data_IF_327346917047
#
_entry.id   IF_327346917047
#
_cell.length_a   1.000
_cell.length_b   1.000
_cell.length_c   1.000
_cell.angle_alpha   90.00
_cell.angle_beta   90.00
_cell.angle_gamma   90.00
#
_symmetry.space_group_name_H-M   'P 1'
#
loop_
_entity.id
_entity.type
_entity.pdbx_description
1 polymer ?
#
# COMPACT_ATOMS: atom_id res chain seq x y z
N UNK A 1 5.96 16.56 -26.15
CA UNK A 1 6.68 17.74 -25.35
C UNK A 1 7.05 19.16 -25.52
N UNK A 2 7.12 20.25 -25.38
CA UNK A 2 7.28 21.74 -25.59
C UNK A 2 8.68 21.69 -26.40
N UNK A 3 8.89 22.34 -27.45
CA UNK A 3 9.87 22.95 -28.15
C UNK A 3 10.37 23.64 -27.15
N UNK A 4 11.68 24.34 -27.48
CA UNK A 4 12.57 25.33 -27.04
C UNK A 4 12.22 26.75 -26.65
N UNK A 5 11.28 27.19 -27.65
CA UNK A 5 10.90 28.45 -27.73
C UNK A 5 9.36 28.65 -27.19
N UNK A 6 8.60 26.99 -27.22
CA UNK A 6 7.30 27.40 -26.75
C UNK A 6 7.58 27.11 -25.19
N UNK A 7 8.69 26.72 -24.85
CA UNK A 7 9.48 26.46 -23.04
C UNK A 7 9.73 27.64 -22.37
N UNK A 8 10.20 28.79 -23.61
CA UNK A 8 10.55 29.75 -23.32
C UNK A 8 9.42 30.44 -23.05
N UNK A 9 8.61 30.72 -23.62
CA UNK A 9 7.55 31.52 -23.86
C UNK A 9 6.57 30.91 -22.51
N UNK A 10 6.55 29.52 -22.27
CA UNK A 10 5.51 29.35 -20.67
C UNK A 10 6.93 30.29 -19.33
N UNK A 11 7.50 30.23 -19.58
CA UNK A 11 8.80 30.47 -18.64
C UNK A 11 8.42 31.92 -18.27
N UNK A 12 8.14 32.59 -19.37
CA UNK A 12 7.75 34.35 -19.34
C UNK A 12 6.30 34.30 -19.07
N UNK A 13 4.99 33.80 -19.52
CA UNK A 13 3.86 33.57 -19.24
C UNK A 13 3.82 33.33 -17.89
N UNK A 14 4.63 32.18 -17.16
CA UNK A 14 4.86 32.15 -15.86
C UNK A 14 5.24 32.66 -15.19
N UNK A 15 6.22 34.13 -15.66
CA UNK A 15 7.01 34.83 -14.84
C UNK A 15 8.03 33.97 -13.75
N UNK A 16 8.41 33.04 -14.15
CA UNK A 16 9.16 32.62 -13.71
C UNK A 16 11.16 33.01 -13.39
N UNK A 17 11.59 32.93 -12.24
CA UNK A 17 12.98 33.34 -12.14
C UNK A 17 13.38 32.63 -12.79
N UNK A 18 15.20 33.06 -12.79
CA UNK A 18 16.51 32.44 -13.57
C UNK A 18 16.44 30.97 -13.21
N UNK A 19 16.41 31.24 -11.78
CA UNK A 19 16.91 30.13 -10.95
C UNK A 19 15.79 29.14 -11.11
N UNK A 20 14.60 29.22 -11.27
CA UNK A 20 13.83 28.51 -11.54
C UNK A 20 13.83 27.58 -12.36
N UNK A 21 13.83 28.46 -14.30
CA UNK A 21 14.03 28.28 -15.28
C UNK A 21 15.30 26.96 -15.72
N UNK A 22 16.30 27.52 -14.78
CA UNK A 22 18.09 26.98 -14.95
C UNK A 22 17.36 25.21 -14.27
N UNK A 23 16.36 25.13 -13.50
CA UNK A 23 16.38 24.01 -12.77
C UNK A 23 15.15 22.95 -13.56
N UNK A 24 14.09 23.87 -14.44
CA UNK A 24 13.28 23.21 -15.15
C UNK A 24 13.76 22.55 -16.31
N UNK A 25 15.00 23.08 -16.80
CA UNK A 25 16.23 22.45 -17.96
C UNK A 25 16.45 21.98 -17.88
N UNK A 26 17.49 22.19 -16.47
CA UNK A 26 18.45 21.03 -15.86
C UNK A 26 17.50 19.20 -16.06
N UNK A 27 15.66 19.55 -15.43
CA UNK A 27 15.10 18.31 -15.22
C UNK A 27 14.82 17.68 -16.43
N UNK A 28 15.36 19.03 -17.64
CA UNK A 28 13.93 18.17 -18.84
C UNK A 28 15.63 18.00 -20.05
N UNK A 29 16.61 18.15 -19.61
CA UNK A 29 17.66 17.61 -20.12
C UNK A 29 18.38 16.26 -19.36
N UNK A 30 18.14 16.15 -18.12
CA UNK A 30 18.43 15.14 -17.44
C UNK A 30 18.07 13.46 -18.05
N UNK A 31 18.83 12.55 -18.02
CA UNK A 31 18.44 11.62 -18.37
C UNK A 31 17.49 10.79 -16.68
N UNK A 32 16.54 9.94 -16.35
CA UNK A 32 16.54 9.34 -15.34
C UNK A 32 17.65 8.84 -14.18
N UNK A 33 17.17 9.37 -13.58
CA UNK A 33 18.50 9.48 -12.13
C UNK A 33 19.09 8.13 -11.69
N UNK A 34 18.10 7.06 -11.86
CA UNK A 34 18.36 5.61 -11.83
C UNK A 34 17.58 4.66 -12.62
N UNK A 35 18.51 3.52 -12.86
CA UNK A 35 17.95 2.25 -13.99
C UNK A 35 16.56 1.53 -12.55
N UNK A 36 15.02 1.53 -12.93
CA UNK A 36 14.60 0.56 -12.59
C UNK A 36 14.81 -0.87 -11.99
N UNK A 37 14.91 -1.10 -11.17
CA UNK A 37 15.24 -2.53 -10.69
C UNK A 37 14.07 -3.40 -10.24
N UNK A 38 13.92 -4.42 -10.63
CA UNK A 38 12.66 -5.45 -10.62
C UNK A 38 13.28 -6.00 -8.83
N UNK A 39 12.40 -5.73 -7.86
CA UNK A 39 12.26 -6.56 -6.47
C UNK A 39 11.35 -7.87 -6.31
N UNK A 40 11.28 -8.33 -5.34
CA UNK A 40 10.67 -9.38 -5.60
C UNK A 40 9.25 -9.05 -5.18
N UNK A 41 8.93 -7.24 -4.57
CA UNK A 41 7.82 -7.42 -3.97
C UNK A 41 6.98 -6.28 -4.86
N UNK A 42 7.79 -5.59 -6.09
CA UNK A 42 7.47 -4.43 -6.85
C UNK A 42 7.40 -4.68 -8.10
N UNK A 43 6.36 -4.43 -9.05
CA UNK A 43 5.89 -5.00 -10.90
C UNK A 43 6.50 -3.36 -10.84
N UNK A 44 7.67 -2.96 -11.73
CA UNK A 44 8.00 -1.96 -12.33
C UNK A 44 8.56 -2.25 -13.97
N UNK A 45 8.08 -0.70 -14.55
CA UNK A 45 7.95 -1.26 -15.66
C UNK A 45 8.26 0.25 -16.38
N UNK A 46 8.28 -0.07 -17.97
CA UNK A 46 8.09 1.44 -18.87
C UNK A 46 6.55 1.80 -19.32
N UNK A 47 6.37 3.28 -19.41
CA UNK A 47 5.40 3.47 -20.30
C UNK A 47 5.46 4.36 -21.35
N UNK A 48 5.33 3.73 -23.08
CA UNK A 48 5.23 4.56 -24.00
C UNK A 48 4.50 6.02 -23.89
N UNK A 49 4.92 7.09 -23.69
CA UNK A 49 4.35 8.16 -23.26
C UNK A 49 3.79 9.07 -24.68
N UNK A 50 2.93 9.17 -25.63
CA UNK A 50 3.07 9.63 -26.64
C UNK A 50 2.62 11.23 -26.16
N UNK A 51 2.30 11.69 -25.32
CA UNK A 51 2.34 13.26 -25.35
C UNK A 51 3.92 13.65 -25.52
N UNK A 52 4.99 12.53 -24.30
CA UNK A 52 5.97 13.00 -24.31
C UNK A 52 6.45 12.56 -25.59
N UNK A 53 6.61 12.18 -26.43
CA UNK A 53 7.12 10.84 -27.35
C UNK A 53 8.52 10.24 -26.94
N UNK A 54 8.79 9.61 -25.50
CA UNK A 54 10.02 8.95 -24.93
C UNK A 54 8.89 8.19 -24.02
N UNK A 55 10.03 7.07 -23.64
CA UNK A 55 9.19 5.81 -22.12
C UNK A 55 9.97 6.55 -21.30
N UNK A 56 8.46 6.47 -20.43
CA UNK A 56 8.94 6.99 -18.92
C UNK A 56 9.23 6.09 -17.94
N UNK A 57 9.79 5.52 -17.29
CA UNK A 57 9.58 4.88 -16.68
C UNK A 57 9.06 4.92 -15.05
N UNK A 58 8.98 3.84 -14.41
CA UNK A 58 7.56 3.48 -13.10
C UNK A 58 8.16 2.28 -12.02
N UNK A 59 8.49 2.49 -11.27
CA UNK A 59 8.73 1.06 -10.16
C UNK A 59 7.24 0.95 -9.57
N UNK A 60 6.43 1.24 -9.23
CA UNK A 60 5.09 0.81 -9.02
C UNK A 60 3.50 0.68 -9.79
N UNK A 61 3.49 -0.52 -10.33
CA UNK A 61 2.15 -0.20 -11.15
C UNK A 61 0.62 0.18 -10.12
N UNK A 62 1.12 0.13 -9.22
CA UNK A 62 -0.29 0.69 -8.08
C UNK A 62 -0.64 1.91 -7.89
N UNK A 63 0.66 2.49 -8.08
CA UNK A 63 0.55 3.92 -7.91
C UNK A 63 1.15 5.64 -8.59
N UNK A 64 2.45 4.70 -8.98
CA UNK A 64 3.07 5.13 -9.98
C UNK A 64 2.39 5.25 -11.57
N UNK A 65 1.84 3.91 -11.67
CA UNK A 65 1.57 4.05 -13.26
C UNK A 65 0.21 4.82 -13.56
N UNK A 66 -0.82 4.56 -12.88
CA UNK A 66 -1.66 5.63 -12.50
C UNK A 66 -1.90 6.51 -12.64
N UNK A 67 -0.84 7.06 -11.88
CA UNK A 67 -0.49 8.57 -12.05
C UNK A 67 0.19 8.96 -12.89
N UNK A 68 0.71 8.18 -14.21
CA UNK A 68 1.23 8.40 -15.50
C UNK A 68 0.00 8.60 -16.28
N UNK A 69 -1.11 7.63 -16.17
CA UNK A 69 -2.52 7.36 -17.28
C UNK A 69 -3.00 8.59 -17.00
N UNK A 70 -3.06 9.25 -15.88
CA UNK A 70 -3.54 10.82 -15.31
C UNK A 70 -2.92 11.44 -16.03
N UNK A 71 -1.13 11.76 -16.03
CA UNK A 71 -0.52 12.68 -16.69
C UNK A 71 -0.38 13.06 -17.90
N UNK A 72 -0.31 11.88 -18.36
CA UNK A 72 -0.32 11.41 -20.23
C UNK A 72 -2.02 11.96 -21.12
N UNK A 73 -3.34 11.18 -20.35
CA UNK A 73 -4.38 12.04 -20.30
C UNK A 73 -4.72 13.18 -20.25
N UNK A 74 -4.46 13.59 -19.30
CA UNK A 74 -4.82 15.48 -18.86
C UNK A 74 -3.89 16.19 -19.45
N UNK A 75 -5.57 17.50 -19.97
CA UNK A 75 -5.30 18.55 -21.04
C UNK A 75 -4.25 19.64 -20.21
N UNK A 76 -4.05 19.58 -19.20
CA UNK A 76 -3.18 20.93 -18.00
C UNK A 76 -2.25 20.31 -18.03
N UNK A 77 -1.62 19.62 -18.67
CA UNK A 77 -0.13 18.38 -18.56
C UNK A 77 0.57 18.99 -19.73
N UNK A 78 1.47 19.87 -19.74
CA UNK A 78 2.41 20.50 -20.95
C UNK A 78 3.60 18.84 -20.76
N UNK A 79 4.39 18.82 -19.89
CA UNK A 79 5.19 17.99 -19.57
C UNK A 79 5.22 16.85 -18.27
N UNK A 80 5.81 15.93 -18.18
CA UNK A 80 6.49 15.52 -17.05
C UNK A 80 7.08 14.01 -17.07
N UNK A 81 8.45 14.38 -15.98
CA UNK A 81 9.94 13.45 -16.10
C UNK A 81 9.88 12.57 -14.88
N UNK A 82 9.96 11.63 -15.04
CA UNK A 82 10.29 9.98 -14.09
C UNK A 82 11.22 10.87 -13.53
N UNK A 83 11.77 10.24 -12.11
CA UNK A 83 12.60 10.63 -11.30
C UNK A 83 13.99 11.36 -11.89
N UNK A 84 13.01 12.71 -11.70
CA UNK A 84 14.41 13.67 -11.18
C UNK A 84 15.06 14.01 -10.68
N UNK A 85 16.43 15.17 -10.74
CA UNK A 85 17.75 14.83 -10.23
C UNK A 85 17.04 15.08 -8.58
N UNK A 86 18.07 14.20 -7.71
CA UNK A 86 17.90 14.47 -6.12
C UNK A 86 18.25 15.65 -5.91
N UNK A 87 17.20 15.75 -4.69
CA UNK A 87 17.54 16.90 -3.68
C UNK A 87 17.65 16.80 -2.10
N UNK A 88 18.32 17.90 -1.41
CA UNK A 88 18.34 17.26 -0.27
C UNK A 88 17.02 17.95 0.61
N UNK A 89 15.94 17.58 1.40
CA UNK A 89 15.56 18.16 2.79
C UNK A 89 16.01 17.84 3.90
N UNK A 90 15.29 18.44 5.11
CA UNK A 90 16.06 18.70 6.25
C UNK A 90 14.50 19.24 6.74
N UNK A 91 14.62 18.57 7.67
CA UNK A 91 13.23 18.02 8.76
C UNK A 91 13.48 17.85 10.12
N UNK A 92 13.47 18.21 11.55
CA UNK A 92 13.07 17.95 12.52
C UNK A 92 12.51 15.93 13.05
N UNK A 93 13.63 15.13 13.34
CA UNK A 93 12.85 14.37 14.03
C UNK A 93 11.85 14.35 15.02
N UNK A 94 10.79 13.31 15.41
CA UNK A 94 9.82 13.71 16.77
C UNK A 94 10.41 13.54 18.16
N UNK A 95 11.57 13.17 17.95
CA UNK A 95 13.12 13.38 19.52
C UNK A 95 13.64 14.41 19.18
N UNK A 96 13.17 15.76 18.37
CA UNK A 96 13.66 17.40 17.91
C UNK A 96 14.77 17.41 17.48
N UNK A 97 15.48 16.27 16.64
CA UNK A 97 16.93 15.99 16.13
C UNK A 97 17.11 16.62 14.59
N UNK A 98 17.90 17.27 14.23
CA UNK A 98 17.90 17.87 12.59
C UNK A 98 18.08 16.50 11.73
N UNK A 99 17.25 16.18 10.69
CA UNK A 99 18.03 15.06 9.71
C UNK A 99 17.77 15.69 8.50
N UNK A 100 18.98 15.25 7.96
CA UNK A 100 19.03 15.32 6.49
C UNK A 100 18.63 14.87 5.73
N UNK A 101 18.28 14.60 4.48
CA UNK A 101 17.44 13.61 3.81
C UNK A 101 17.80 13.37 2.14
N UNK A 102 18.57 13.33 1.69
CA UNK A 102 18.54 13.09 0.34
C UNK A 102 17.44 12.22 -0.36
N UNK A 103 16.86 12.94 -1.32
CA UNK A 103 15.54 11.90 -1.59
C UNK A 103 15.03 12.16 -3.51
N UNK A 104 14.54 11.47 -3.82
CA UNK A 104 14.83 11.68 -5.31
C UNK A 104 13.02 11.38 -5.79
N UNK A 105 12.39 12.13 -5.83
CA UNK A 105 10.83 12.15 -6.19
C UNK A 105 10.61 11.32 -7.36
N UNK A 106 9.46 10.87 -7.60
CA UNK A 106 8.95 9.87 -8.08
C UNK A 106 8.50 10.83 -9.54
N UNK A 107 8.02 11.52 -9.80
CA UNK A 107 7.86 12.46 -10.89
C UNK A 107 8.40 14.02 -10.63
N UNK A 108 8.31 14.70 -12.01
CA UNK A 108 8.34 16.40 -11.87
C UNK A 108 7.51 16.75 -13.41
N UNK A 109 6.57 17.44 -12.77
CA UNK A 109 5.44 17.69 -13.65
C UNK A 109 5.45 19.14 -14.16
N UNK A 110 5.48 19.46 -15.35
CA UNK A 110 4.72 21.07 -16.10
C UNK A 110 3.78 20.97 -16.42
N UNK A 111 2.82 21.72 -16.18
CA UNK A 111 1.35 22.44 -16.15
C UNK A 111 1.01 23.37 -16.65
N UNK A 112 -0.39 23.75 -17.25
CA UNK A 112 -0.46 24.93 -18.05
C UNK A 112 -0.18 26.20 -17.10
N UNK A 113 -0.37 26.26 -15.62
CA UNK A 113 0.06 27.03 -14.90
C UNK A 113 0.71 27.10 -13.58
N UNK A 114 1.41 25.97 -13.69
CA UNK A 114 2.61 25.72 -12.61
C UNK A 114 3.29 24.74 -13.16
N UNK A 115 4.82 24.16 -11.90
CA UNK A 115 5.17 23.00 -12.70
C UNK A 115 5.80 22.67 -10.55
N UNK A 116 5.94 21.51 -10.47
CA UNK A 116 6.44 21.26 -9.31
C UNK A 116 7.14 19.67 -9.30
N UNK A 117 7.55 18.40 -8.02
CA UNK A 117 7.56 17.47 -7.74
C UNK A 117 6.41 16.88 -7.14
N UNK A 118 6.29 15.46 -7.51
CA UNK A 118 5.72 14.50 -7.03
C UNK A 118 6.02 13.28 -6.48
N UNK A 119 5.50 13.14 -5.11
CA UNK A 119 6.20 12.07 -4.59
C UNK A 119 4.78 10.75 -4.13
N UNK A 120 4.48 9.64 -5.43
CA UNK A 120 3.56 8.57 -5.10
C UNK A 120 3.82 7.89 -3.76
N UNK A 121 2.80 7.39 -3.47
CA UNK A 121 2.64 6.80 -1.60
C UNK A 121 1.24 6.10 -2.24
N UNK A 122 1.11 4.35 -1.58
CA UNK A 122 -0.41 4.56 -1.24
C UNK A 122 -1.09 5.32 0.22
N UNK A 123 -2.13 5.24 0.18
CA UNK A 123 -2.92 6.02 1.76
C UNK A 123 -2.33 5.33 2.95
N UNK A 124 -2.13 3.86 2.64
CA UNK A 124 -1.63 3.13 3.86
C UNK A 124 0.30 3.50 4.12
N UNK A 125 1.05 3.52 3.62
CA UNK A 125 1.89 3.96 3.37
C UNK A 125 2.19 5.22 4.27
N UNK A 126 1.29 6.19 3.35
CA UNK A 126 1.56 7.33 4.22
C UNK A 126 0.89 7.72 5.63
N UNK A 127 0.02 6.34 6.27
CA UNK A 127 -0.58 6.97 7.32
C UNK A 127 0.87 6.17 8.27
N UNK A 128 1.56 5.00 8.14
CA UNK A 128 2.39 4.56 8.81
C UNK A 128 4.18 6.06 8.53
N UNK A 129 4.01 6.46 7.46
CA UNK A 129 5.24 7.20 7.29
C UNK A 129 4.92 8.87 8.26
N UNK A 130 3.48 9.19 8.41
CA UNK A 130 3.20 10.24 9.28
C UNK A 130 3.20 9.60 10.32
N UNK A 131 3.25 8.57 11.27
CA UNK A 131 3.59 7.89 12.62
C UNK A 131 5.33 8.05 12.71
N UNK A 132 5.95 7.53 11.79
CA UNK A 132 7.42 7.69 11.57
C UNK A 132 8.23 8.80 12.06
N UNK A 133 7.82 9.84 10.89
CA UNK A 133 8.30 11.03 10.52
C UNK A 133 7.58 11.77 10.43
N UNK A 134 6.48 12.65 11.61
CA UNK A 134 5.61 13.71 11.33
C UNK A 134 5.42 15.02 10.94
N UNK A 135 6.94 15.50 11.12
CA UNK A 135 7.44 16.33 10.70
C UNK A 135 7.69 16.56 9.05
N UNK A 136 7.92 15.20 8.52
CA UNK A 136 8.20 14.97 7.02
C UNK A 136 6.75 14.70 6.01
N UNK A 137 6.12 14.09 6.84
CA UNK A 137 4.43 13.85 6.28
C UNK A 137 3.10 14.12 7.21
N UNK A 138 2.58 15.04 6.77
CA UNK A 138 1.29 15.34 7.21
C UNK A 138 -0.05 15.58 6.63
N UNK A 139 -1.14 15.18 7.26
CA UNK A 139 -2.48 15.05 6.61
C UNK A 139 -2.99 16.58 7.15
N UNK A 140 -3.19 17.25 6.46
CA UNK A 140 -4.09 18.59 6.78
C UNK A 140 -4.70 18.80 7.53
N UNK A 141 -6.01 19.67 7.67
CA UNK A 141 -7.32 19.89 8.21
C UNK A 141 -8.37 19.78 6.99
N UNK A 142 -7.84 19.62 5.70
CA UNK A 142 -8.43 19.29 4.70
C UNK A 142 -7.92 18.00 3.32
N UNK A 143 -7.52 17.21 5.08
CA UNK A 143 -7.40 16.16 4.38
C UNK A 143 -6.52 15.60 3.02
N UNK A 144 -5.81 16.89 2.96
CA UNK A 144 -4.43 16.82 1.85
C UNK A 144 -3.36 16.30 2.88
N UNK A 145 -2.36 15.15 1.89
CA UNK A 145 -1.05 15.18 2.58
C UNK A 145 -0.28 15.77 1.78
N UNK A 146 0.79 16.72 3.11
CA UNK A 146 1.77 17.29 2.55
C UNK A 146 3.22 16.92 3.34
N UNK A 147 4.09 17.62 2.20
CA UNK A 147 5.47 17.17 2.56
C UNK A 147 5.94 18.34 3.23
N UNK A 148 6.44 18.78 4.18
CA UNK A 148 6.75 20.60 4.89
C UNK A 148 8.20 20.73 4.44
N UNK A 149 9.28 19.98 4.54
CA UNK A 149 10.46 20.16 4.24
C UNK A 149 10.51 19.81 2.43
N UNK A 150 9.44 19.29 1.93
CA UNK A 150 9.42 19.13 -0.06
C UNK A 150 9.27 20.25 -0.46
N UNK A 151 8.09 21.06 0.29
CA UNK A 151 7.56 21.85 0.12
C UNK A 151 8.34 23.26 0.25
N UNK A 152 9.36 23.46 1.50
CA UNK A 152 10.06 24.47 1.99
C UNK A 152 11.58 24.43 0.08
N UNK A 153 11.53 23.16 -0.02
CA UNK A 153 12.58 23.12 -1.24
C UNK A 153 11.81 23.81 -2.22
N UNK A 154 10.71 23.06 -3.01
CA UNK A 154 9.79 23.79 -3.98
C UNK A 154 10.00 25.23 -4.22
N UNK A 155 9.54 25.85 -3.01
CA UNK A 155 9.16 27.19 -2.54
C UNK A 155 10.51 28.29 -3.01
N UNK A 156 11.64 27.59 -3.46
CA UNK A 156 12.79 28.13 -3.64
C UNK A 156 12.66 28.84 -5.38
N UNK A 157 11.82 28.14 -5.72
CA UNK A 157 11.70 27.95 -7.56
C UNK A 157 10.36 28.50 -7.74
N UNK A 158 9.58 29.06 -6.85
CA UNK A 158 7.70 29.34 -6.91
C UNK A 158 7.37 27.90 -7.32
N UNK A 159 8.33 26.25 -7.64
CA UNK A 159 6.98 25.45 -7.91
C UNK A 159 6.45 24.96 -6.38
N UNK A 160 5.45 24.23 -6.69
CA UNK A 160 4.82 22.92 -5.93
C UNK A 160 5.67 22.45 -5.47
N UNK A 161 5.22 21.15 -4.38
CA UNK A 161 5.71 19.82 -3.88
C UNK A 161 4.64 18.91 -3.19
N UNK A 162 4.17 17.90 -4.02
CA UNK A 162 3.08 16.79 -3.89
C UNK A 162 3.49 15.54 -3.26
N UNK A 163 2.36 15.21 -2.21
CA UNK A 163 1.99 13.90 -2.07
C UNK A 163 1.10 13.47 -2.88
N UNK A 164 1.42 12.68 -4.00
CA UNK A 164 -0.12 11.74 -4.64
C UNK A 164 -0.42 10.22 -4.22
N UNK A 165 -1.78 10.24 -3.31
CA UNK A 165 -1.99 9.22 -2.88
C UNK A 165 -2.49 8.30 -3.37
N UNK A 166 -3.11 6.85 -3.24
CA UNK A 166 -3.81 5.83 -3.99
C UNK A 166 -5.27 6.68 -3.77
N UNK A 167 -5.33 7.24 -3.11
CA UNK A 167 -6.80 7.76 -2.83
C UNK A 167 -7.41 8.71 -4.33
N UNK A 168 -6.56 9.48 -4.61
CA UNK A 168 -6.62 10.17 -6.30
C UNK A 168 -7.05 9.52 -7.09
N UNK A 169 -6.24 7.92 -7.23
CA UNK A 169 -6.42 7.24 -8.79
C UNK A 169 -7.77 7.10 -8.88
N UNK A 170 -7.84 7.61 -10.46
CA UNK A 170 -9.07 7.36 -11.43
C UNK A 170 -9.34 6.08 -11.95
N UNK A 171 -9.70 5.16 -11.06
CA UNK A 171 -9.96 3.76 -11.56
C UNK A 171 -10.61 3.77 -13.19
N UNK A 172 -11.90 4.70 -13.04
CA UNK A 172 -12.47 4.94 -14.66
C UNK A 172 -11.77 5.11 -15.69
N UNK A 173 -10.90 6.21 -15.79
CA UNK A 173 -9.99 6.36 -16.26
C UNK A 173 -9.25 5.26 -16.73
N UNK A 174 -8.28 4.53 -15.61
CA UNK A 174 -7.59 3.34 -16.22
C UNK A 174 -8.39 2.06 -16.84
N UNK A 175 -9.61 2.04 -16.52
CA UNK A 175 -10.92 1.11 -17.04
C UNK A 175 -11.50 1.23 -18.77
N UNK A 176 -11.50 2.45 -18.37
CA UNK A 176 -11.69 3.26 -20.24
C UNK A 176 -11.01 3.26 -21.06
N UNK A 177 -9.60 3.69 -21.33
CA UNK A 177 -8.68 3.82 -21.65
C UNK A 177 -7.77 3.18 -22.60
N UNK A 178 -7.32 3.12 -23.57
CA UNK A 178 -6.60 2.22 -23.85
C UNK A 178 -5.35 1.81 -23.64
N UNK A 179 -5.10 0.44 -23.53
CA UNK A 179 -4.30 -0.27 -22.53
C UNK A 179 -3.24 -0.69 -23.85
N UNK A 180 -1.86 -0.99 -23.61
CA UNK A 180 -0.72 -0.47 -24.07
C UNK A 180 -0.39 -2.57 -24.28
N UNK A 181 -0.88 -2.89 -23.49
CA UNK A 181 -0.63 -4.74 -23.69
C UNK A 181 -2.13 -5.21 -23.92
N UNK A 182 -2.99 -4.56 -24.29
CA UNK A 182 -4.31 -4.88 -24.60
C UNK A 182 -4.82 -4.61 -26.20
N UNK A 183 -3.74 -4.67 -26.81
CA UNK A 183 -3.61 -3.99 -28.57
C UNK A 183 -4.35 -3.12 -28.81
N UNK A 184 -4.76 -1.97 -28.37
CA UNK A 184 -4.98 -0.82 -28.09
C UNK A 184 -6.92 -0.80 -27.71
N UNK A 185 -7.36 -1.63 -27.15
CA UNK A 185 -8.79 -2.20 -26.39
C UNK A 185 -8.45 -1.29 -25.10
N UNK A 186 -9.16 -0.75 -24.21
CA UNK A 186 -9.60 -0.59 -22.74
C UNK A 186 -10.06 -1.73 -22.11
N UNK A 187 -9.43 -1.92 -20.50
CA UNK A 187 -9.69 -3.30 -20.08
C UNK A 187 -11.24 -3.19 -19.77
N UNK A 188 -11.71 -2.18 -20.08
CA UNK A 188 -13.72 -2.16 -20.02
C UNK A 188 -14.16 -2.97 -21.38
N UNK A 189 -13.87 -2.90 -22.43
CA UNK A 189 -13.77 -3.20 -23.91
C UNK A 189 -13.53 -5.06 -23.96
N UNK A 190 -12.59 -4.86 -23.60
CA UNK A 190 -11.81 -6.59 -23.66
C UNK A 190 -12.61 -7.63 -22.24
N UNK A 191 -13.11 -6.90 -21.30
CA UNK A 191 -13.84 -7.55 -20.09
C UNK A 191 -15.21 -7.92 -20.49
N UNK A 192 -15.88 -6.54 -21.72
CA UNK A 192 -17.57 -7.01 -22.22
C UNK A 192 -17.55 -7.80 -23.05
N UNK A 193 -16.31 -7.92 -24.04
CA UNK A 193 -15.90 -9.03 -25.14
C UNK A 193 -15.64 -9.89 -24.29
N UNK A 194 -15.24 -10.32 -23.48
CA UNK A 194 -15.07 -11.54 -23.13
C UNK A 194 -16.30 -11.98 -22.45
N UNK A 195 -17.07 -10.98 -21.49
CA UNK A 195 -18.84 -11.90 -21.08
C UNK A 195 -19.20 -12.31 -22.60
N UNK A 196 -19.64 -11.51 -23.35
CA UNK A 196 -20.13 -11.84 -24.54
C UNK A 196 -19.69 -12.80 -25.39
N UNK A 197 -18.49 -13.21 -25.48
CA UNK A 197 -18.03 -14.03 -25.89
C UNK A 197 -18.11 -15.46 -24.95
N UNK A 198 -17.89 -15.48 -23.73
CA UNK A 198 -18.04 -16.76 -23.24
C UNK A 198 -19.13 -17.08 -22.03
N UNK A 199 -20.08 -16.11 -21.43
CA UNK A 199 -21.20 -15.85 -21.17
C UNK A 199 -21.04 -15.73 -19.46
N UNK A 200 -21.39 -14.97 -18.53
CA UNK A 200 -21.24 -15.24 -17.56
C UNK A 200 -21.67 -16.67 -16.98
N UNK A 201 -20.50 -16.94 -15.79
CA UNK A 201 -20.48 -18.15 -15.21
C UNK A 201 -21.51 -18.31 -13.69
N UNK A 202 -22.39 -17.83 -14.28
CA UNK A 202 -23.59 -17.43 -12.80
C UNK A 202 -23.72 -19.20 -11.91
N UNK A 203 -23.43 -20.08 -12.56
CA UNK A 203 -23.32 -21.03 -12.06
C UNK A 203 -22.43 -21.37 -10.88
N UNK A 204 -21.27 -20.29 -10.98
CA UNK A 204 -19.96 -20.06 -10.37
C UNK A 204 -19.85 -19.05 -9.57
N UNK A 205 -21.28 -18.48 -9.14
CA UNK A 205 -21.00 -17.42 -8.22
C UNK A 205 -20.97 -17.95 -6.74
N UNK A 206 -19.69 -17.90 -6.35
CA UNK A 206 -19.32 -17.55 -4.99
C UNK A 206 -20.06 -16.56 -3.96
N UNK A 207 -20.70 -16.38 -3.99
CA UNK A 207 -21.67 -15.58 -2.61
C UNK A 207 -20.28 -15.66 -1.90
N UNK A 208 -20.74 -13.72 -1.49
CA UNK A 208 -19.25 -13.44 -0.44
C UNK A 208 -20.53 -13.27 1.14
N UNK A 209 -20.63 -14.90 1.13
CA UNK A 209 -21.45 -14.81 2.50
C UNK A 209 -20.35 -15.35 3.61
N UNK A 210 -21.09 -15.39 4.66
CA UNK A 210 -19.90 -16.22 6.07
C UNK A 210 -19.42 -17.58 5.26
N UNK A 211 -19.84 -18.15 4.73
CA UNK A 211 -19.35 -19.38 4.42
C UNK A 211 -17.99 -19.47 3.47
N UNK A 212 -18.08 -18.59 2.42
CA UNK A 212 -16.90 -17.82 1.90
C UNK A 212 -15.75 -17.43 2.62
N UNK A 213 -16.40 -16.29 3.57
CA UNK A 213 -15.00 -15.56 4.59
C UNK A 213 -14.90 -16.83 5.40
N UNK A 214 -14.98 -17.64 5.98
CA UNK A 214 -14.49 -18.74 6.60
C UNK A 214 -13.67 -19.43 5.49
N UNK A 215 -14.18 -19.67 4.83
CA UNK A 215 -13.01 -20.90 3.72
C UNK A 215 -12.09 -19.81 2.58
N UNK A 216 -12.04 -18.89 2.92
CA UNK A 216 -10.15 -18.19 2.87
C UNK A 216 -10.03 -17.48 4.08
N UNK A 217 -10.00 -18.26 5.14
CA UNK A 217 -9.42 -18.11 6.65
C UNK A 217 -8.46 -19.18 6.72
N UNK A 218 -6.90 -19.09 6.88
CA UNK A 218 -6.22 -19.95 7.28
C UNK A 218 -6.44 -21.13 8.24
N UNK A 219 -5.72 -22.19 7.95
CA UNK A 219 -6.12 -23.75 8.81
C UNK A 219 -4.77 -24.35 9.50
N UNK A 220 -4.92 -24.82 10.22
CA UNK A 220 -3.89 -25.96 10.62
C UNK A 220 -2.96 -26.31 9.16
N UNK A 221 -1.51 -26.83 9.96
CA UNK A 221 -0.76 -27.42 9.03
C UNK A 221 -1.55 -28.77 8.14
N UNK A 222 -2.19 -29.18 8.96
CA UNK A 222 -3.38 -30.40 8.59
C UNK A 222 -4.32 -30.51 8.35
N UNK A 223 -4.79 -29.46 8.33
CA UNK A 223 -6.81 -28.81 7.45
C UNK A 223 -7.32 -29.11 8.60
N UNK A 224 -7.14 -30.05 9.83
CA UNK A 224 -8.06 -30.61 10.87
C UNK A 224 -8.01 -30.46 12.49
N UNK A 225 -8.63 -30.69 12.93
CA UNK A 225 -7.71 -30.52 14.66
C UNK A 225 -8.94 -31.56 15.18
N UNK A 226 -8.35 -32.27 16.23
CA UNK A 226 -9.06 -33.47 17.04
C UNK A 226 -9.79 -32.64 17.75
N UNK A 227 -11.11 -32.88 18.13
CA UNK A 227 -11.78 -32.72 19.42
C UNK A 227 -11.61 -33.35 20.49
N UNK A 228 -11.06 -32.53 21.42
CA UNK A 228 -10.98 -32.97 22.68
C UNK A 228 -12.03 -32.76 23.77
N UNK A 229 -12.21 -33.76 24.31
CA UNK A 229 -13.12 -34.19 25.63
C UNK A 229 -12.74 -32.86 26.34
N UNK A 230 -13.42 -31.48 26.75
CA UNK A 230 -13.74 -31.38 28.14
C UNK A 230 -13.27 -29.61 26.98
N UNK A 231 -12.56 -29.61 26.31
CA UNK A 231 -11.17 -28.79 26.00
C UNK A 231 -11.84 -28.45 24.35
N UNK A 232 -12.46 -28.89 23.47
CA UNK A 232 -12.70 -28.24 22.27
C UNK A 232 -11.29 -28.20 21.51
N UNK A 233 -11.67 -27.73 20.22
CA UNK A 233 -9.93 -28.15 19.59
C UNK A 233 -8.95 -27.36 19.66
N UNK A 234 -7.88 -27.79 19.58
CA UNK A 234 -6.42 -27.00 19.80
C UNK A 234 -6.03 -26.45 18.48
N UNK A 235 -5.75 -25.34 18.61
CA UNK A 235 -4.85 -24.42 16.94
C UNK A 235 -3.87 -23.55 17.88
N UNK A 236 -2.53 -23.36 17.46
CA UNK A 236 -1.38 -22.61 17.51
C UNK A 236 -1.76 -22.44 18.98
N UNK A 237 -1.44 -23.76 20.07
CA UNK A 237 -1.57 -23.71 21.31
C UNK A 237 -2.35 -23.44 21.87
N UNK A 238 -3.61 -22.77 21.40
CA UNK A 238 -4.46 -22.33 22.13
C UNK A 238 -6.23 -22.97 21.74
N UNK A 239 -6.35 -23.13 23.00
CA UNK A 239 -8.07 -23.92 22.81
C UNK A 239 -8.92 -23.26 22.41
N UNK A 240 -9.93 -23.92 21.61
CA UNK A 240 -11.17 -23.12 20.64
C UNK A 240 -12.56 -23.74 21.64
N UNK A 241 -13.43 -23.63 22.07
CA UNK A 241 -14.79 -24.16 22.41
C UNK A 241 -15.77 -24.10 21.97
N UNK A 242 -16.73 -24.74 21.64
CA UNK A 242 -18.09 -24.64 21.46
C UNK A 242 -19.13 -26.04 21.98
N UNK A 243 -20.22 -25.66 21.97
CA UNK A 243 -21.07 -25.88 23.21
C UNK A 243 -21.44 -27.61 22.19
N UNK A 244 -21.62 -27.62 20.77
CA UNK A 244 -21.52 -29.20 19.72
C UNK A 244 -20.32 -30.00 20.33
N UNK A 245 -19.28 -29.58 20.92
CA UNK A 245 -17.91 -30.53 20.96
C UNK A 245 -18.32 -31.34 22.29
N UNK A 246 -19.60 -31.31 22.76
CA UNK A 246 -20.36 -32.05 23.79
C UNK A 246 -21.39 -33.24 23.30
N UNK A 247 -21.01 -33.07 22.38
CA UNK A 247 -22.08 -34.35 21.43
C UNK A 247 -21.18 -35.53 21.08
N UNK A 248 -21.50 -36.36 21.91
CA UNK A 248 -20.45 -37.74 21.83
C UNK A 248 -20.51 -38.63 20.43
N UNK A 249 -21.19 -37.94 19.28
CA UNK A 249 -20.40 -38.14 17.53
C UNK A 249 -19.44 -37.11 17.05
N UNK A 250 -19.25 -36.27 18.17
CA UNK A 250 -18.55 -35.05 17.67
C UNK A 250 -16.90 -35.50 18.22
N UNK A 251 -17.46 -35.79 19.66
CA UNK A 251 -16.03 -35.93 20.33
C UNK A 251 -15.48 -36.98 20.11
N UNK A 252 -13.62 -36.37 20.32
CA UNK A 252 -12.85 -37.25 19.69
C UNK A 252 -12.99 -37.09 17.50
N UNK A 253 -13.50 -36.91 17.35
CA UNK A 253 -13.24 -37.14 16.08
C UNK A 253 -12.69 -35.63 15.68
N UNK A 254 -11.49 -36.13 14.11
CA UNK A 254 -10.56 -35.09 13.57
C UNK A 254 -12.06 -34.05 12.73
N UNK A 255 -12.36 -33.10 13.06
CA UNK A 255 -12.83 -31.88 11.85
C UNK A 255 -11.74 -30.78 11.14
N UNK A 256 -12.88 -30.52 10.33
CA UNK A 256 -11.84 -29.10 9.52
C UNK A 256 -11.91 -28.14 10.71
N UNK A 257 -10.65 -27.31 10.59
CA UNK A 257 -10.52 -25.76 11.31
C UNK A 257 -10.31 -24.80 10.71
N UNK A 258 -10.73 -24.21 10.97
CA UNK A 258 -10.00 -22.59 10.19
C UNK A 258 -9.84 -21.41 11.58
N UNK A 259 -8.91 -20.44 11.21
CA UNK A 259 -8.95 -19.72 12.57
C UNK A 259 -8.44 -17.91 11.79
N UNK A 260 -9.15 -16.85 12.30
CA UNK A 260 -8.93 -16.06 12.49
C UNK A 260 -7.36 -14.86 12.22
N UNK A 261 -6.44 -14.78 11.69
CA UNK A 261 -5.50 -14.12 11.81
C UNK A 261 -5.80 -12.96 12.54
N UNK A 262 -6.95 -12.53 12.17
CA UNK A 262 -6.99 -11.19 12.60
C UNK A 262 -8.25 -10.83 14.27
N UNK A 263 -8.34 -12.06 14.80
CA UNK A 263 -9.37 -11.87 15.66
C UNK A 263 -8.88 -13.59 16.26
N UNK A 264 -7.74 -13.52 17.30
CA UNK A 264 -7.08 -14.51 18.10
C UNK A 264 -8.36 -15.00 18.78
N UNK A 265 -9.09 -14.62 19.17
CA UNK A 265 -10.31 -14.73 19.92
C UNK A 265 -11.06 -15.83 19.44
N UNK A 266 -11.24 -15.95 18.22
CA UNK A 266 -12.02 -16.65 17.29
C UNK A 266 -11.79 -17.78 16.44
N UNK A 267 -12.15 -19.13 16.42
CA UNK A 267 -12.08 -20.21 15.37
C UNK A 267 -13.15 -20.62 14.49
N UNK A 268 -12.97 -21.59 13.69
CA UNK A 268 -14.26 -21.98 12.88
C UNK A 268 -14.27 -23.35 13.16
N UNK A 269 -15.09 -24.16 13.42
CA UNK A 269 -15.25 -25.72 13.28
C UNK A 269 -16.10 -26.40 12.18
N UNK A 270 -15.98 -27.22 11.17
CA UNK A 270 -17.09 -27.77 10.55
C UNK A 270 -17.61 -29.00 11.21
N UNK A 271 -18.57 -28.67 11.68
CA UNK A 271 -19.80 -30.10 12.22
C UNK A 271 -20.92 -29.95 11.48
N UNK A 272 -21.15 -31.37 11.04
CA UNK A 272 -22.38 -31.84 10.64
C UNK A 272 -22.80 -30.87 9.63
N UNK A 273 -21.99 -30.71 8.35
CA UNK A 273 -22.48 -29.69 7.67
C UNK A 273 -22.16 -28.19 7.75
N UNK A 274 -22.01 -27.65 8.97
CA UNK A 274 -21.99 -26.15 9.09
C UNK A 274 -20.86 -25.74 10.09
N UNK A 275 -20.72 -24.76 9.51
CA UNK A 275 -19.01 -23.80 10.07
C UNK A 275 -19.86 -23.74 11.58
N UNK A 276 -19.06 -23.75 12.43
CA UNK A 276 -19.71 -23.02 13.98
C UNK A 276 -18.58 -22.65 14.33
N UNK A 277 -18.78 -21.08 14.62
CA UNK A 277 -17.95 -20.39 15.54
C UNK A 277 -17.34 -20.84 17.01
N UNK A 278 -16.27 -21.13 17.15
CA UNK A 278 -15.50 -21.60 18.20
C UNK A 278 -15.10 -20.34 18.73
N UNK A 279 -15.13 -19.73 20.54
CA UNK A 279 -14.07 -19.11 21.22
C UNK A 279 -13.00 -19.78 22.22
N UNK A 280 -12.00 -18.58 21.97
CA UNK A 280 -10.61 -19.07 22.81
C UNK A 280 -10.54 -19.16 24.35
N UNK A 281 -9.94 -20.17 24.75
CA UNK A 281 -9.87 -20.21 26.03
C UNK A 281 -9.64 -18.18 26.42
N UNK A 282 -9.14 -18.11 25.98
CA UNK A 282 -8.33 -16.37 26.46
C UNK A 282 -9.57 -15.51 25.85
N UNK A 283 -10.56 -15.68 24.74
CA UNK A 283 -11.31 -14.95 24.83
C UNK A 283 -12.11 -13.08 25.48
N UNK A 284 -11.86 -13.23 26.17
CA UNK A 284 -11.89 -11.64 26.96
C UNK A 284 -10.85 -10.72 26.75
N UNK A 285 -9.52 -11.40 26.46
CA UNK A 285 -8.01 -10.88 26.01
C UNK A 285 -7.70 -10.87 24.56
N UNK A 286 -8.30 -11.91 23.98
CA UNK A 286 -7.82 -11.93 22.28
C UNK A 286 -8.85 -11.88 21.66
N UNK A 287 -10.18 -11.36 21.94
CA UNK A 287 -11.43 -10.78 21.22
C UNK A 287 -11.31 -9.25 20.28
N UNK A 288 -10.95 -9.58 19.11
CA UNK A 288 -10.64 -8.17 18.59
C UNK A 288 -8.76 -8.02 18.33
N UNK A 289 -8.21 -9.11 18.66
CA UNK A 289 -6.44 -9.27 18.28
C UNK A 289 -6.09 -10.48 17.26
N UNK A 290 -5.43 -9.60 16.75
CA UNK A 290 -4.44 -10.19 15.49
C UNK A 290 -3.59 -11.19 16.17
N UNK A 291 -3.12 -12.30 15.55
CA UNK A 291 -2.10 -12.99 15.52
C UNK A 291 -0.80 -12.65 16.27
N UNK A 292 -0.89 -11.79 15.24
CA UNK A 292 0.88 -10.60 15.50
C UNK A 292 0.95 -9.90 16.54
N UNK A 293 -0.17 -9.14 16.87
CA UNK A 293 -0.34 -8.42 17.61
C UNK A 293 -0.13 -8.99 18.91
N UNK A 294 -0.52 -10.50 19.58
CA UNK A 294 -0.44 -11.58 20.20
C UNK A 294 0.86 -11.77 20.38
N UNK A 295 1.42 -11.76 19.38
CA UNK A 295 3.00 -12.38 18.95
C UNK A 295 4.16 -11.29 19.63
N UNK A 296 3.74 -9.68 18.99
CA UNK A 296 4.59 -9.09 19.77
C UNK A 296 4.19 -8.81 20.92
N UNK A 297 3.54 -8.73 21.85
CA UNK A 297 3.15 -8.45 23.00
C UNK A 297 3.84 -9.23 24.28
N UNK A 298 3.23 -10.91 23.54
CA UNK A 298 4.16 -11.93 24.07
C UNK A 298 5.55 -11.93 24.01
N UNK A 299 6.25 -11.51 23.19
CA UNK A 299 7.58 -11.48 22.70
C UNK A 299 8.44 -10.20 23.75
N UNK A 300 7.34 -9.36 23.69
CA UNK A 300 8.05 -8.52 24.74
C UNK A 300 8.13 -8.09 26.04
N UNK A 301 6.67 -9.39 26.49
CA UNK A 301 6.75 -10.10 27.98
C UNK A 301 7.92 -10.89 28.42
N UNK A 302 8.04 -11.63 27.22
CA UNK A 302 9.20 -12.41 27.50
C UNK A 302 10.54 -11.59 27.56
N UNK A 303 10.73 -11.00 26.95
CA UNK A 303 12.22 -9.68 26.72
C UNK A 303 12.07 -9.49 28.24
N UNK A 304 10.84 -8.37 29.06
CA UNK A 304 10.76 -8.27 30.05
C UNK A 304 10.93 -8.78 30.92
N UNK A 305 10.67 -10.19 31.10
CA UNK A 305 11.26 -11.54 32.16
C UNK A 305 12.70 -11.64 32.12
N UNK A 306 13.28 -11.60 30.89
CA UNK A 306 14.45 -11.98 30.80
C UNK A 306 15.53 -11.27 31.51
N UNK A 307 15.55 -9.52 31.26
CA UNK A 307 15.69 -8.62 31.68
C UNK A 307 15.69 -8.60 33.18
N UNK A 308 14.75 -8.78 33.76
CA UNK A 308 14.63 -8.67 35.09
C UNK A 308 15.29 -9.50 36.02
N UNK A 309 15.27 -11.71 35.32
CA UNK A 309 15.87 -12.01 35.59
C UNK A 309 17.37 -11.76 35.52
N UNK A 310 18.14 -11.41 34.51
CA UNK A 310 19.13 -10.63 34.69
C UNK A 310 19.60 -9.91 35.33
N UNK A 311 18.70 -8.58 35.69
CA UNK A 311 19.07 -7.22 36.74
C UNK A 311 19.01 -8.17 37.93
N UNK A 312 17.97 -9.49 38.12
CA UNK A 312 17.91 -9.85 39.79
C UNK A 312 19.34 -10.90 39.88
N UNK A 313 19.54 -11.59 39.29
CA UNK A 313 21.33 -11.91 39.28
C UNK A 313 23.04 -11.17 39.28
N UNK A 314 22.30 -10.05 38.14
CA UNK A 314 23.62 -9.36 38.72
C UNK A 314 23.35 -7.84 39.62
N UNK A 315 22.57 -8.07 40.65
CA UNK A 315 22.40 -7.52 41.61
C UNK A 315 23.20 -8.64 43.08
N UNK A 316 22.45 -9.75 42.97
CA UNK A 316 22.32 -10.52 44.13
C UNK A 316 23.93 -11.74 44.16
N UNK A 317 25.10 -11.08 43.34
CA UNK A 317 26.60 -11.46 43.11
C UNK A 317 27.19 -10.33 42.91
#
# INVERSE_FOLDING_TARGET
>A
MMTQEEFNQWCVNQSLSNQARIEIEKIRNACPSRSVGSRRQNVSGRYPSRKMGVTIQFESHKVELPFIYQLEHSGDVLEYYDQPPPFKIQYSSASGRNLGVIITPDFFVIRSHSAGWVECKTERELEKLAQKSPHRYQLDDNNKWQSPPGLDYAQQFGFNFQLWSSAKINWTLYDTTEHPALHGQSPHEVFTMGINQFGSRNGRLIPYDDNFRILTLPTTKKGKALVQPGKGIKIDNKYYWHQTFRDPQVERTLINVRYDPFNAGIAYAYIQGLWVECISEYYPLFRGRSEKEIELATAQLKKQMQNHRSSYWSINN
#
